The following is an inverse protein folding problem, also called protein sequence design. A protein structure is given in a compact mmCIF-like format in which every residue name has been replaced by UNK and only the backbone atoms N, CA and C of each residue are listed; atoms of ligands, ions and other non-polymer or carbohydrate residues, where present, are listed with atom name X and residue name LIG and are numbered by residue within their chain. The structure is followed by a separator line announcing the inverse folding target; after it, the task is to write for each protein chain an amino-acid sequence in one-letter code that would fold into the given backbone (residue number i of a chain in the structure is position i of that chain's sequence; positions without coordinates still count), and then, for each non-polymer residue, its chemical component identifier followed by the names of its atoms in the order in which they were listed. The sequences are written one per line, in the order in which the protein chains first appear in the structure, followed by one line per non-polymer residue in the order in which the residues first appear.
data_IF_962599769409
#
_entry.id   IF_962599769409
#
_cell.length_a   1.000
_cell.length_b   1.000
_cell.length_c   1.000
_cell.angle_alpha   90.00
_cell.angle_beta   90.00
_cell.angle_gamma   90.00
#
_symmetry.space_group_name_H-M   'P 1'
#
loop_
_entity.id
_entity.type
_entity.pdbx_description
1 polymer ?
#
# COMPACT_ATOMS: atom_id res chain seq x y z
N UNK A 1 27.70 19.15 0.77
CA UNK A 1 27.37 18.54 -0.40
C UNK A 1 28.12 18.52 -1.23
N UNK A 2 29.04 17.61 -1.96
CA UNK A 2 29.78 17.77 -2.85
C UNK A 2 29.17 17.98 -4.10
N UNK A 3 29.46 19.15 -4.95
CA UNK A 3 28.78 19.48 -6.06
C UNK A 3 29.93 19.03 -6.89
N UNK A 4 30.28 18.39 -7.97
CA UNK A 4 30.64 17.81 -9.36
C UNK A 4 31.13 19.59 -9.98
N UNK A 5 32.28 19.40 -10.49
CA UNK A 5 32.53 20.22 -11.91
C UNK A 5 31.53 20.02 -13.21
N UNK A 6 31.18 21.13 -13.67
CA UNK A 6 29.91 20.62 -14.46
C UNK A 6 30.45 20.01 -16.04
N UNK A 7 32.38 20.25 -15.90
CA UNK A 7 32.67 19.59 -16.86
C UNK A 7 32.67 18.00 -17.09
N UNK A 8 32.52 17.77 -15.98
CA UNK A 8 32.64 15.91 -15.63
C UNK A 8 31.27 15.37 -15.17
N UNK A 9 30.09 16.04 -15.53
CA UNK A 9 29.09 15.44 -15.50
C UNK A 9 28.16 15.30 -17.26
N UNK A 10 28.40 14.02 -17.36
CA UNK A 10 28.11 13.58 -18.32
C UNK A 10 26.36 14.11 -18.78
N UNK A 11 26.22 14.54 -19.72
CA UNK A 11 25.05 14.59 -20.49
C UNK A 11 24.47 13.88 -21.41
N UNK A 12 22.99 13.74 -22.05
CA UNK A 12 22.68 13.35 -23.29
C UNK A 12 22.75 14.31 -24.33
N UNK A 13 23.09 13.64 -25.47
CA UNK A 13 22.22 15.16 -26.55
C UNK A 13 21.09 15.58 -26.71
N UNK A 14 20.80 16.81 -26.71
CA UNK A 14 19.80 17.30 -26.55
C UNK A 14 18.64 16.98 -27.87
N UNK A 15 19.33 16.49 -28.75
CA UNK A 15 18.29 15.57 -29.64
C UNK A 15 17.78 14.40 -29.35
N UNK A 16 18.52 14.03 -28.48
CA UNK A 16 17.73 12.66 -27.80
C UNK A 16 16.72 12.53 -26.94
N UNK A 17 16.45 13.93 -26.49
CA UNK A 17 15.44 14.41 -25.38
C UNK A 17 14.42 15.17 -26.15
N UNK A 18 14.12 14.71 -27.26
CA UNK A 18 12.66 15.07 -27.92
C UNK A 18 11.40 14.57 -27.03
N UNK A 19 10.58 15.93 -26.73
CA UNK A 19 9.56 15.41 -25.40
C UNK A 19 8.52 14.49 -25.82
N UNK A 20 8.15 14.32 -27.29
CA UNK A 20 7.11 13.14 -27.76
C UNK A 20 8.07 11.72 -27.22
N UNK A 21 9.59 11.73 -27.29
CA UNK A 21 10.03 10.48 -27.28
C UNK A 21 10.25 10.17 -25.54
N UNK A 22 10.52 11.58 -24.67
CA UNK A 22 10.70 11.01 -23.43
C UNK A 22 9.16 11.33 -22.78
N UNK A 23 7.96 11.41 -23.33
CA UNK A 23 6.76 11.23 -22.80
C UNK A 23 6.50 9.41 -23.43
N UNK A 24 7.02 9.26 -24.40
CA UNK A 24 6.23 7.78 -24.37
C UNK A 24 7.46 6.56 -23.24
N UNK A 25 8.83 7.25 -23.07
CA UNK A 25 9.33 5.89 -22.51
C UNK A 25 8.74 6.46 -20.72
N UNK A 26 8.84 8.08 -20.57
CA UNK A 26 8.07 7.81 -19.30
C UNK A 26 6.66 7.51 -19.01
N UNK A 27 5.60 7.18 -19.77
CA UNK A 27 4.43 6.80 -19.77
C UNK A 27 4.71 4.96 -19.38
N UNK A 28 5.84 4.71 -19.80
CA UNK A 28 5.98 2.86 -19.53
C UNK A 28 6.94 2.74 -18.22
N UNK A 29 7.55 3.43 -17.80
CA UNK A 29 8.24 3.79 -16.51
C UNK A 29 8.18 4.27 -15.67
N UNK A 30 7.41 5.45 -15.34
CA UNK A 30 7.31 6.33 -14.29
C UNK A 30 6.36 5.52 -12.49
N UNK A 31 6.63 5.47 -11.68
CA UNK A 31 5.75 4.80 -11.12
C UNK A 31 4.21 5.41 -10.89
N UNK A 32 4.32 7.02 -10.96
CA UNK A 32 3.15 7.84 -11.06
C UNK A 32 1.92 6.95 -11.91
N UNK A 33 2.20 7.09 -13.38
CA UNK A 33 1.75 6.13 -14.55
C UNK A 33 1.16 4.56 -14.13
N UNK A 34 2.33 3.78 -13.64
CA UNK A 34 1.92 2.71 -12.92
C UNK A 34 0.90 2.38 -11.67
N UNK A 35 1.33 3.53 -11.01
CA UNK A 35 -0.21 3.71 -10.09
C UNK A 35 -1.40 3.72 -10.64
N UNK A 36 -1.39 5.32 -11.28
CA UNK A 36 -2.72 5.33 -11.95
C UNK A 36 -3.36 4.14 -12.64
N UNK A 37 -2.98 3.49 -13.45
CA UNK A 37 -3.37 2.30 -14.28
C UNK A 37 -3.34 1.44 -13.39
N UNK A 38 -2.60 1.23 -12.37
CA UNK A 38 -3.07 0.01 -11.50
C UNK A 38 -4.47 0.34 -10.74
N UNK A 39 -4.90 1.97 -10.95
CA UNK A 39 -6.28 2.11 -9.63
C UNK A 39 -6.97 1.59 -10.69
N UNK A 40 -7.01 2.15 -12.10
CA UNK A 40 -8.37 1.84 -12.65
C UNK A 40 -8.50 0.40 -12.97
N UNK A 41 -7.19 -0.92 -13.09
CA UNK A 41 -7.38 -2.09 -13.23
C UNK A 41 -7.98 -2.18 -11.92
N UNK A 42 -7.91 -1.82 -10.51
CA UNK A 42 -8.53 -2.19 -9.43
C UNK A 42 -10.16 -2.02 -9.43
N UNK A 43 -10.40 -0.25 -9.84
CA UNK A 43 -11.55 -0.23 -10.43
C UNK A 43 -12.64 -1.01 -10.90
N UNK A 44 -12.14 -1.79 -12.07
CA UNK A 44 -12.32 -2.21 -12.93
C UNK A 44 -13.13 -3.85 -12.18
N UNK A 45 -11.62 -4.33 -11.52
CA UNK A 45 -12.17 -5.37 -10.55
C UNK A 45 -13.37 -5.36 -9.64
N UNK A 46 -13.30 -3.96 -8.62
CA UNK A 46 -14.71 -3.71 -8.19
C UNK A 46 -15.67 -3.72 -8.62
N UNK A 47 -15.89 -3.38 -9.79
CA UNK A 47 -16.69 -3.36 -10.86
C UNK A 47 -17.54 -5.02 -11.25
N UNK A 48 -16.34 -5.61 -11.32
CA UNK A 48 -17.15 -7.10 -11.22
C UNK A 48 -17.43 -7.74 -9.60
N UNK A 49 -16.85 -7.32 -8.63
CA UNK A 49 -17.43 -7.68 -7.46
C UNK A 49 -18.76 -6.71 -7.15
N UNK A 50 -18.85 -5.97 -7.24
CA UNK A 50 -20.07 -5.22 -6.87
C UNK A 50 -21.10 -6.16 -8.27
N UNK A 51 -20.86 -6.63 -9.18
CA UNK A 51 -21.60 -7.32 -10.24
C UNK A 51 -22.10 -8.58 -9.86
N UNK A 52 -21.42 -9.18 -8.82
CA UNK A 52 -21.26 -10.54 -8.15
C UNK A 52 -22.38 -10.63 -6.70
N UNK A 53 -23.01 -9.15 -6.18
CA UNK A 53 -23.84 -9.05 -5.30
C UNK A 53 -25.28 -9.62 -5.75
N UNK A 54 -25.42 -10.01 -7.64
CA UNK A 54 -26.01 -10.13 -8.51
C UNK A 54 -26.67 -11.44 -8.02
N UNK A 55 -25.28 -12.71 -7.70
CA UNK A 55 -25.38 -13.87 -8.08
C UNK A 55 -25.54 -14.68 -6.67
N UNK A 56 -25.82 -16.14 -6.58
CA UNK A 56 -26.09 -16.85 -4.89
C UNK A 56 -24.39 -16.73 -4.59
N UNK A 57 -24.50 -16.94 -3.50
CA UNK A 57 -23.16 -16.83 -2.41
C UNK A 57 -23.35 -18.23 -2.06
N UNK A 58 -22.31 -19.13 -1.51
CA UNK A 58 -21.59 -20.29 -0.99
C UNK A 58 -20.75 -19.99 -0.11
N UNK A 59 -21.03 -20.23 1.14
CA UNK A 59 -19.68 -19.78 2.00
C UNK A 59 -19.78 -20.60 3.03
N UNK A 60 -18.68 -21.11 3.48
CA UNK A 60 -17.98 -22.34 4.32
C UNK A 60 -17.74 -21.72 5.07
N UNK A 61 -18.11 -22.14 6.78
CA UNK A 61 -17.81 -21.85 8.19
C UNK A 61 -17.51 -23.15 9.10
N UNK A 62 -16.29 -22.91 9.24
CA UNK A 62 -16.02 -24.04 10.63
C UNK A 62 -15.18 -22.97 11.62
N UNK A 63 -15.84 -24.03 12.70
CA UNK A 63 -15.51 -23.20 13.79
C UNK A 63 -14.68 -24.05 15.33
N UNK A 64 -14.26 -23.85 15.65
CA UNK A 64 -13.65 -24.45 16.73
C UNK A 64 -14.20 -23.90 18.21
N UNK A 65 -14.61 -24.40 18.93
CA UNK A 65 -14.91 -24.04 20.50
C UNK A 65 -14.84 -24.84 21.66
N UNK A 66 -14.17 -23.88 22.67
CA UNK A 66 -14.20 -25.37 24.28
C UNK A 66 -14.93 -24.15 25.12
N UNK A 67 -16.05 -24.73 25.83
CA UNK A 67 -16.87 -24.04 26.70
C UNK A 67 -16.47 -24.65 28.37
N UNK A 68 -16.02 -23.49 28.86
CA UNK A 68 -16.20 -23.92 30.11
C UNK A 68 -17.37 -23.26 30.94
N UNK A 69 -17.93 -24.19 31.99
CA UNK A 69 -19.17 -23.79 33.27
C UNK A 69 -19.14 -24.40 33.84
N UNK A 70 -19.37 -23.54 34.87
CA UNK A 70 -19.53 -24.21 36.20
C UNK A 70 -21.37 -24.65 37.27
N UNK A 71 -22.24 -24.18 36.19
CA UNK A 71 -23.38 -24.60 36.24
C UNK A 71 -24.13 -25.83 35.89
N UNK A 72 -23.29 -26.68 35.20
CA UNK A 72 -23.06 -28.07 35.40
C UNK A 72 -22.90 -28.49 36.48
N UNK A 73 -24.18 -29.69 37.06
CA UNK A 73 -23.05 -30.62 38.17
C UNK A 73 -22.68 -31.65 37.69
N UNK A 74 -21.84 -31.77 38.35
CA UNK A 74 -21.35 -33.91 37.58
C UNK A 74 -21.26 -34.58 39.36
N UNK A 75 -21.74 -35.61 38.73
CA UNK A 75 -22.05 -37.25 39.91
C UNK A 75 -20.71 -36.85 40.50
N UNK A 76 -20.45 -36.77 41.76
CA UNK A 76 -19.33 -36.93 42.62
C UNK A 76 -18.83 -38.39 43.28
N UNK A 77 -20.16 -39.05 43.74
CA UNK A 77 -20.54 -40.21 44.27
C UNK A 77 -21.82 -41.10 44.11
N UNK A 78 -21.81 -41.94 44.35
CA UNK A 78 -23.09 -42.99 44.83
C UNK A 78 -23.46 -43.09 46.26
N UNK A 79 -24.56 -42.77 46.56
CA UNK A 79 -25.07 -43.40 47.98
C UNK A 79 -25.78 -44.37 47.74
N UNK A 80 -25.86 -45.29 48.84
CA UNK A 80 -27.33 -46.35 49.21
C UNK A 80 -28.32 -45.96 49.36
N UNK A 81 -29.05 -46.20 48.39
CA UNK A 81 -30.81 -45.33 48.69
C UNK A 81 -31.77 -46.47 48.97
N UNK A 82 -31.28 -47.86 49.08
CA UNK A 82 -32.36 -48.97 50.16
C UNK A 82 -32.19 -49.57 48.84
N UNK A 83 -33.16 -50.78 48.54
CA UNK A 83 -33.43 -51.92 47.72
C UNK A 83 -34.84 -51.56 47.34
N UNK A 84 -34.74 -52.03 45.91
CA UNK A 84 -35.86 -51.83 45.21
C UNK A 84 -37.52 -52.51 45.70
N UNK A 85 -38.42 -51.70 45.41
CA UNK A 85 -39.84 -52.46 45.89
C UNK A 85 -40.06 -53.08 45.35
N UNK A 86 -40.75 -54.64 46.51
CA UNK A 86 -41.09 -55.65 45.87
C UNK A 86 -42.46 -55.58 45.57
N UNK A 87 -42.42 -56.05 44.22
CA UNK A 87 -43.94 -56.31 43.37
C UNK A 87 -43.99 -57.74 42.92
N UNK A 88 -45.22 -58.23 42.85
CA UNK A 88 -45.81 -59.43 42.53
C UNK A 88 -45.23 -59.84 41.28
N UNK A 89 -44.16 -59.08 40.23
CA UNK A 89 -43.60 -59.23 39.14
C UNK A 89 -42.19 -59.30 39.55
N UNK A 90 -41.62 -59.02 40.92
CA UNK A 90 -39.80 -59.06 41.47
C UNK A 90 -39.65 -60.49 40.91
N UNK A 91 -38.49 -60.47 40.71
CA UNK A 91 -37.66 -61.99 40.31
C UNK A 91 -37.77 -63.03 42.09
N UNK A 92 -38.23 -63.87 42.29
CA UNK A 92 -38.28 -64.66 43.69
C UNK A 92 -37.50 -65.79 43.03
N UNK A 93 -37.11 -66.68 44.68
CA UNK A 93 -36.44 -68.11 44.49
C UNK A 93 -36.97 -68.75 45.98
N UNK A 94 -37.51 -69.72 45.18
CA UNK A 94 -38.52 -70.76 46.23
C UNK A 94 -37.94 -71.66 46.83
N UNK A 95 -37.36 -71.76 48.19
CA UNK A 95 -36.79 -72.73 48.91
C UNK A 95 -38.03 -73.17 50.01
N UNK A 96 -38.09 -74.33 49.34
CA UNK A 96 -39.37 -75.05 50.30
C UNK A 96 -40.92 -74.71 49.86
N UNK A 97 -41.84 -74.04 50.22
CA UNK A 97 -42.86 -73.68 50.18
C UNK A 97 -42.72 -72.34 50.22
N UNK A 98 -41.76 -71.63 50.98
CA UNK A 98 -41.71 -70.15 50.65
C UNK A 98 -41.03 -69.54 49.65
N UNK A 99 -41.32 -68.11 49.39
CA UNK A 99 -41.26 -67.03 47.83
C UNK A 99 -39.72 -66.52 48.49
N UNK A 100 -39.05 -66.08 48.43
CA UNK A 100 -38.02 -64.91 48.84
C UNK A 100 -37.72 -64.18 47.34
N UNK A 101 -38.20 -63.00 47.34
CA UNK A 101 -38.15 -62.08 46.48
C UNK A 101 -36.62 -61.25 46.56
N UNK A 102 -36.02 -61.35 45.26
CA UNK A 102 -34.57 -60.61 45.14
C UNK A 102 -35.00 -58.95 44.71
N UNK A 103 -34.34 -58.52 45.73
CA UNK A 103 -34.67 -56.88 45.74
C UNK A 103 -33.01 -56.44 45.68
N UNK A 104 -32.84 -55.60 44.27
CA UNK A 104 -31.93 -54.93 44.17
C UNK A 104 -31.61 -53.44 44.70
N UNK A 105 -30.42 -53.27 44.96
CA UNK A 105 -30.01 -51.91 45.54
C UNK A 105 -29.73 -51.16 44.76
N UNK A 106 -30.73 -49.74 45.40
CA UNK A 106 -30.87 -48.77 44.68
C UNK A 106 -29.88 -47.75 45.04
N UNK A 107 -29.03 -46.92 44.10
CA UNK A 107 -28.28 -45.98 44.55
C UNK A 107 -28.57 -44.60 43.96
N UNK A 108 -28.36 -43.61 44.76
CA UNK A 108 -29.02 -42.16 44.61
C UNK A 108 -27.39 -41.65 44.13
N UNK A 109 -27.22 -40.58 43.12
CA UNK A 109 -26.11 -40.26 42.48
C UNK A 109 -25.91 -39.22 43.41
N UNK A 110 -24.88 -39.05 43.78
CA UNK A 110 -24.69 -37.49 44.88
C UNK A 110 -23.92 -36.82 43.42
N UNK A 111 -24.43 -35.50 43.46
CA UNK A 111 -23.66 -34.18 42.55
C UNK A 111 -23.50 -33.11 43.24
N UNK A 112 -22.02 -33.05 42.59
CA UNK A 112 -21.43 -31.83 43.51
C UNK A 112 -21.57 -30.48 41.93
N UNK A 113 -21.21 -29.20 42.55
CA UNK A 113 -21.26 -28.56 41.58
C UNK A 113 -19.19 -28.13 41.49
N UNK A 114 -19.25 -28.11 40.19
CA UNK A 114 -18.45 -27.36 39.42
C UNK A 114 -17.22 -26.13 39.21
N UNK A 115 -16.84 -26.64 40.52
CA UNK A 115 -15.59 -25.08 41.05
C UNK A 115 -14.33 -25.50 39.84
N UNK A 116 -13.73 -24.13 39.69
CA UNK A 116 -12.56 -23.91 39.21
C UNK A 116 -11.42 -24.28 39.70
N UNK A 117 -11.06 -24.45 40.41
CA UNK A 117 -10.26 -25.49 41.28
C UNK A 117 -10.71 -26.52 41.35
N UNK A 118 -11.65 -27.16 40.98
CA UNK A 118 -11.57 -28.76 41.30
C UNK A 118 -11.42 -29.49 39.30
N UNK A 119 -11.96 -28.51 38.73
CA UNK A 119 -12.01 -28.84 36.93
C UNK A 119 -10.55 -29.18 36.35
N UNK A 120 -10.23 -27.38 36.63
CA UNK A 120 -8.94 -26.57 35.81
C UNK A 120 -8.04 -27.97 35.84
N UNK A 121 -7.73 -28.73 34.76
CA UNK A 121 -6.74 -29.82 34.82
C UNK A 121 -5.79 -29.45 33.63
N UNK A 122 -5.81 -28.28 33.59
CA UNK A 122 -4.78 -27.64 32.69
C UNK A 122 -5.49 -27.19 31.18
N UNK A 123 -5.30 -26.38 30.39
CA UNK A 123 -5.35 -26.15 29.03
C UNK A 123 -5.72 -27.34 28.13
N UNK A 124 -5.12 -28.51 27.69
CA UNK A 124 -5.17 -29.41 27.18
C UNK A 124 -6.34 -30.37 27.33
N UNK A 125 -6.15 -30.64 29.05
CA UNK A 125 -7.46 -31.46 29.32
C UNK A 125 -9.18 -30.61 29.14
N UNK A 126 -9.06 -29.19 29.26
CA UNK A 126 -10.18 -28.27 29.06
C UNK A 126 -10.43 -28.40 27.75
N UNK A 127 -9.40 -28.30 26.69
CA UNK A 127 -9.82 -28.33 25.53
C UNK A 127 -10.82 -29.69 24.87
N UNK A 128 -9.67 -30.86 25.21
CA UNK A 128 -10.21 -31.97 24.99
C UNK A 128 -11.50 -32.44 25.27
N UNK A 129 -11.85 -31.96 26.84
CA UNK A 129 -13.19 -32.27 27.73
C UNK A 129 -14.58 -31.56 26.94
N UNK A 130 -14.09 -30.36 26.53
CA UNK A 130 -15.48 -29.53 25.87
C UNK A 130 -15.47 -29.15 24.73
N UNK A 131 -14.22 -29.94 23.77
CA UNK A 131 -13.85 -29.62 22.36
C UNK A 131 -14.75 -29.59 21.32
N UNK A 132 -16.21 -28.47 21.03
CA UNK A 132 -17.01 -28.38 19.94
C UNK A 132 -16.39 -28.23 18.28
N UNK A 133 -16.87 -29.24 17.34
CA UNK A 133 -16.08 -28.51 16.39
C UNK A 133 -17.65 -28.47 15.46
N UNK A 134 -17.77 -27.46 14.76
CA UNK A 134 -18.97 -27.02 13.88
C UNK A 134 -18.43 -26.32 12.62
N UNK A 135 -19.29 -27.34 11.81
CA UNK A 135 -19.27 -27.05 9.96
C UNK A 135 -20.53 -26.99 9.10
N UNK A 136 -20.63 -25.59 8.30
CA UNK A 136 -21.63 -25.85 7.32
C UNK A 136 -21.57 -25.26 6.45
N UNK A 137 -22.50 -25.24 5.37
CA UNK A 137 -22.56 -24.68 4.55
C UNK A 137 -23.63 -23.79 4.63
N UNK A 138 -23.82 -22.69 3.90
CA UNK A 138 -24.44 -21.51 3.86
C UNK A 138 -24.62 -20.91 2.47
N UNK A 139 -25.74 -21.27 1.59
CA UNK A 139 -26.43 -20.78 0.66
C UNK A 139 -27.12 -19.38 0.38
N UNK A 140 -26.79 -18.51 0.14
CA UNK A 140 -27.44 -17.14 -0.21
C UNK A 140 -27.58 -16.84 -1.09
N UNK A 141 -29.20 -16.49 -1.72
CA UNK A 141 -29.53 -16.02 -3.11
C UNK A 141 -30.53 -14.88 -2.70
N UNK A 142 -29.79 -13.91 -3.27
CA UNK A 142 -30.87 -12.42 -3.47
C UNK A 142 -31.99 -12.53 -3.94
N UNK A 143 -32.93 -12.36 -3.91
CA UNK A 143 -34.36 -12.49 -4.53
C UNK A 143 -34.50 -11.10 -4.71
N UNK A 144 -34.29 -10.24 -3.79
CA UNK A 144 -34.97 -8.67 -3.43
C UNK A 144 -34.12 -7.97 -2.64
N UNK A 145 -33.30 -6.93 -3.01
CA UNK A 145 -32.71 -6.32 -2.05
C UNK A 145 -32.99 -4.91 -2.14
N UNK A 146 -33.98 -4.23 -2.39
CA UNK A 146 -34.58 -2.76 -2.56
C UNK A 146 -33.26 -1.95 -3.62
N UNK A 147 -33.09 -2.66 -4.47
CA UNK A 147 -32.04 -2.40 -5.57
C UNK A 147 -30.69 -1.68 -4.90
N UNK A 148 -30.31 -2.22 -3.54
CA UNK A 148 -28.95 -2.45 -3.16
C UNK A 148 -27.96 -2.83 -4.00
N UNK A 149 -28.06 -3.67 -4.71
CA UNK A 149 -26.86 -4.51 -5.39
C UNK A 149 -27.07 -3.98 -6.62
N UNK A 150 -28.05 -3.30 -7.78
CA UNK A 150 -27.85 -2.32 -8.84
C UNK A 150 -27.28 -1.27 -8.47
N UNK A 151 -27.77 -0.28 -7.20
CA UNK A 151 -27.06 0.99 -6.42
C UNK A 151 -25.80 0.56 -6.56
N UNK A 152 -25.53 -0.51 -5.74
CA UNK A 152 -23.92 -0.60 -5.48
C UNK A 152 -22.77 -0.64 -6.73
N UNK A 153 -23.65 -1.66 -7.80
CA UNK A 153 -22.92 -2.05 -9.24
C UNK A 153 -22.94 -0.47 -9.97
N UNK A 154 -24.11 0.44 -10.09
CA UNK A 154 -23.75 1.76 -10.55
C UNK A 154 -22.73 2.12 -9.73
N UNK A 155 -22.79 2.75 -8.59
CA UNK A 155 -21.66 3.35 -8.47
C UNK A 155 -20.31 3.19 -8.56
N UNK A 156 -20.14 1.69 -8.29
CA UNK A 156 -18.59 1.36 -8.54
C UNK A 156 -18.34 0.84 -10.25
N UNK A 157 -19.34 1.58 -11.14
CA UNK A 157 -19.40 2.12 -12.82
C UNK A 157 -18.91 3.15 -12.62
N UNK A 158 -19.61 4.55 -12.02
CA UNK A 158 -19.25 5.66 -11.80
C UNK A 158 -17.69 6.01 -11.19
N UNK A 159 -17.22 5.11 -10.16
CA UNK A 159 -16.06 5.11 -9.58
C UNK A 159 -14.95 4.35 -10.54
N UNK A 160 -14.78 3.50 -11.63
CA UNK A 160 -13.99 3.31 -12.64
C UNK A 160 -14.05 4.32 -13.75
N UNK A 161 -15.02 4.99 -13.78
CA UNK A 161 -15.31 6.28 -14.83
C UNK A 161 -14.42 7.26 -14.09
N UNK A 162 -14.48 7.57 -13.08
CA UNK A 162 -13.71 8.53 -12.46
C UNK A 162 -12.22 8.09 -12.31
N UNK A 163 -11.96 6.83 -12.19
CA UNK A 163 -10.49 6.23 -12.11
C UNK A 163 -9.54 6.77 -13.27
N UNK A 164 -10.46 6.21 -14.30
CA UNK A 164 -10.34 6.43 -15.82
C UNK A 164 -9.71 8.13 -16.38
N UNK A 165 -10.55 8.80 -15.68
CA UNK A 165 -10.26 10.05 -16.16
C UNK A 165 -9.48 10.64 -15.65
N UNK A 166 -9.27 9.99 -14.01
CA UNK A 166 -7.76 10.95 -13.29
C UNK A 166 -6.38 10.19 -13.88
N UNK A 167 -6.79 9.24 -14.54
CA UNK A 167 -5.72 7.96 -15.40
C UNK A 167 -5.06 9.43 -16.41
N UNK A 168 -6.45 9.80 -16.90
CA UNK A 168 -6.06 10.41 -18.19
C UNK A 168 -5.36 11.72 -17.83
N UNK A 169 -6.04 12.60 -16.76
CA UNK A 169 -5.40 13.71 -16.58
C UNK A 169 -4.24 13.53 -15.77
N UNK A 170 -3.40 12.60 -15.38
CA UNK A 170 -2.16 12.02 -14.94
C UNK A 170 -1.10 12.26 -15.86
N UNK A 171 -1.57 11.15 -17.18
CA UNK A 171 -1.28 11.07 -18.29
C UNK A 171 -1.33 13.09 -19.08
N UNK A 172 -2.26 13.68 -18.86
CA UNK A 172 -1.90 15.29 -19.61
C UNK A 172 -1.13 15.58 -19.19
N UNK A 173 -1.44 15.80 -17.63
CA UNK A 173 -0.05 16.34 -16.73
C UNK A 173 1.01 16.27 -16.66
N UNK A 174 1.58 14.97 -16.77
CA UNK A 174 2.69 14.52 -17.61
C UNK A 174 3.39 14.85 -18.54
N UNK A 175 2.37 14.90 -19.50
CA UNK A 175 3.19 15.48 -20.90
C UNK A 175 3.03 17.11 -21.04
N UNK A 176 2.54 17.64 -20.17
CA UNK A 176 2.39 18.82 -20.10
C UNK A 176 3.67 19.52 -19.15
N UNK A 177 4.41 18.91 -18.17
CA UNK A 177 5.37 18.93 -17.46
C UNK A 177 6.29 18.23 -18.19
N UNK A 178 6.59 17.67 -18.97
CA UNK A 178 7.59 17.21 -20.04
C UNK A 178 8.14 18.70 -21.08
N UNK A 179 7.17 18.64 -21.64
CA UNK A 179 6.98 20.01 -22.28
C UNK A 179 7.12 21.63 -22.11
N UNK A 180 7.09 21.72 -20.71
CA UNK A 180 7.30 22.61 -20.17
C UNK A 180 8.87 22.62 -19.55
N UNK A 181 9.56 21.11 -19.47
CA UNK A 181 10.53 21.31 -19.05
C UNK A 181 11.86 21.22 -20.71
N UNK A 182 10.86 20.45 -21.13
CA UNK A 182 11.51 20.94 -22.81
C UNK A 182 12.19 22.50 -23.02
N UNK A 183 10.65 23.14 -22.85
CA UNK A 183 11.03 24.61 -23.64
C UNK A 183 12.26 24.97 -22.25
N UNK A 184 12.07 24.83 -20.97
CA UNK A 184 12.81 25.49 -20.01
C UNK A 184 13.95 25.02 -20.19
N UNK A 185 14.82 23.73 -20.90
CA UNK A 185 16.09 23.35 -21.60
C UNK A 185 16.25 24.40 -22.68
N UNK A 186 15.61 24.54 -23.66
CA UNK A 186 16.01 24.90 -24.68
C UNK A 186 16.26 26.78 -24.21
N UNK A 187 15.46 27.13 -23.17
CA UNK A 187 15.87 28.38 -22.47
C UNK A 187 17.05 28.75 -21.95
N UNK A 188 17.64 27.62 -21.20
CA UNK A 188 18.68 27.88 -20.13
C UNK A 188 20.03 27.13 -21.40
N UNK A 189 19.33 26.66 -22.59
CA UNK A 189 20.97 26.75 -23.70
C UNK A 189 20.79 27.86 -24.05
N UNK A 190 20.11 27.97 -24.70
CA UNK A 190 20.36 29.72 -24.99
C UNK A 190 20.85 30.76 -24.31
N UNK A 191 20.26 30.62 -23.15
CA UNK A 191 21.02 32.08 -22.22
C UNK A 191 22.47 31.03 -21.62
N UNK A 192 22.55 30.01 -21.94
CA UNK A 192 24.25 29.30 -21.60
C UNK A 192 24.90 30.02 -22.88
N UNK A 193 24.33 30.12 -24.10
CA UNK A 193 25.20 30.61 -25.51
C UNK A 193 26.01 32.37 -25.15
N UNK A 194 24.81 32.69 -24.89
CA UNK A 194 24.59 33.90 -24.37
C UNK A 194 25.40 34.76 -23.63
N UNK A 195 25.45 34.12 -22.31
CA UNK A 195 26.55 34.26 -21.22
C UNK A 195 27.86 33.79 -21.70
N UNK A 196 28.15 32.55 -22.73
CA UNK A 196 29.52 32.63 -23.02
C UNK A 196 29.85 33.73 -23.90
N UNK A 197 28.85 34.13 -24.84
CA UNK A 197 29.92 35.30 -25.76
C UNK A 197 29.66 36.56 -24.79
N UNK A 198 29.06 36.87 -23.64
CA UNK A 198 29.08 37.78 -22.46
C UNK A 198 30.78 37.87 -21.80
N UNK A 199 31.05 36.46 -21.65
CA UNK A 199 32.63 35.92 -21.06
C UNK A 199 33.12 36.70 -22.24
N UNK A 200 33.70 36.22 -23.52
CA UNK A 200 34.23 36.50 -24.72
C UNK A 200 34.42 38.03 -24.26
N UNK A 201 33.40 39.03 -24.80
CA UNK A 201 33.64 40.17 -24.61
C UNK A 201 33.96 41.20 -24.03
N UNK A 202 33.66 40.68 -22.28
CA UNK A 202 34.01 41.36 -21.35
C UNK A 202 35.21 41.06 -21.18
N UNK A 203 36.09 39.84 -21.24
CA UNK A 203 37.24 39.30 -21.04
C UNK A 203 38.67 40.32 -22.15
N UNK A 204 37.44 40.20 -23.01
CA UNK A 204 38.54 41.07 -24.80
C UNK A 204 38.32 42.56 -23.94
N UNK A 205 37.20 43.30 -23.22
CA UNK A 205 37.20 44.70 -22.74
C UNK A 205 38.68 44.49 -21.64
N UNK A 206 38.39 43.85 -20.84
CA UNK A 206 39.45 43.97 -19.75
C UNK A 206 40.37 43.98 -19.82
N UNK A 207 41.16 43.05 -20.54
CA UNK A 207 42.28 42.43 -21.55
C UNK A 207 42.74 43.89 -22.27
N UNK A 208 41.82 44.76 -22.69
CA UNK A 208 42.10 45.96 -23.31
C UNK A 208 42.43 46.86 -22.59
N UNK A 209 41.51 47.26 -21.57
CA UNK A 209 42.03 47.88 -20.41
C UNK A 209 42.98 47.40 -19.60
N UNK A 210 43.34 46.41 -19.11
CA UNK A 210 44.86 46.31 -18.47
C UNK A 210 46.01 47.12 -19.68
N UNK A 211 45.86 46.55 -20.80
CA UNK A 211 46.78 47.33 -21.60
C UNK A 211 47.07 48.94 -21.55
N UNK A 212 45.65 49.55 -21.80
CA UNK A 212 45.71 50.72 -21.48
C UNK A 212 46.28 51.52 -20.29
N UNK A 213 45.81 50.80 -20.04
CA UNK A 213 46.47 50.91 -18.01
C UNK A 213 47.92 51.49 -17.65
N UNK A 214 48.80 50.42 -18.44
CA UNK A 214 49.78 50.11 -18.36
C UNK A 214 50.43 50.97 -19.62
N UNK A 215 49.81 51.34 -20.09
CA UNK A 215 50.34 52.77 -20.62
C UNK A 215 50.37 53.86 -20.30
N UNK A 216 49.20 53.88 -19.03
CA UNK A 216 49.19 55.54 -18.27
C UNK A 216 47.66 55.87 -18.92
N UNK A 217 47.17 55.26 -19.89
CA UNK A 217 46.00 56.16 -20.87
C UNK A 217 45.03 55.52 -20.36
N UNK A 218 44.30 55.01 -19.05
CA UNK A 218 43.72 54.47 -18.22
C UNK A 218 43.41 54.99 -16.80
N UNK A 219 42.08 55.28 -16.24
CA UNK A 219 42.03 55.90 -14.75
C UNK A 219 41.83 54.46 -14.07
N UNK A 220 42.52 53.86 -12.66
CA UNK A 220 42.55 52.57 -11.61
C UNK A 220 40.92 52.41 -11.68
N UNK A 221 39.77 53.20 -11.79
CA UNK A 221 38.26 53.20 -11.30
C UNK A 221 38.11 52.69 -12.62
N UNK A 222 38.28 52.90 -13.86
CA UNK A 222 37.66 52.18 -15.23
C UNK A 222 38.44 51.19 -15.53
N UNK A 223 39.70 50.66 -14.82
CA UNK A 223 39.83 48.97 -14.76
C UNK A 223 39.31 48.27 -13.93
N UNK A 224 39.21 49.00 -12.55
CA UNK A 224 38.48 48.13 -11.74
C UNK A 224 36.44 47.66 -12.15
N UNK A 225 36.64 49.09 -13.00
CA UNK A 225 34.82 48.51 -13.80
C UNK A 225 34.67 47.65 -15.23
N UNK A 226 35.78 47.29 -15.36
CA UNK A 226 36.03 46.29 -16.26
C UNK A 226 36.38 44.98 -16.04
N UNK A 227 37.14 44.85 -14.82
CA UNK A 227 37.68 43.84 -14.13
C UNK A 227 36.21 43.25 -13.38
N UNK A 228 35.59 44.15 -12.96
CA UNK A 228 34.33 43.40 -12.31
C UNK A 228 33.23 43.20 -12.99
N UNK A 229 33.10 44.22 -14.14
CA UNK A 229 32.11 43.47 -15.36
C UNK A 229 32.47 41.99 -16.13
N UNK A 230 33.84 41.45 -16.04
CA UNK A 230 34.53 40.47 -16.39
C UNK A 230 33.95 39.60 -15.40
N UNK A 231 34.18 39.38 -14.65
CA UNK A 231 34.30 38.88 -13.09
C UNK A 231 32.61 38.45 -12.95
N UNK A 232 31.76 39.12 -13.06
CA UNK A 232 29.91 39.44 -13.19
C UNK A 232 29.92 38.20 -14.14
N UNK A 233 30.53 38.38 -15.85
CA UNK A 233 30.14 37.89 -16.52
C UNK A 233 30.18 36.09 -16.51
N UNK A 234 31.66 35.85 -15.77
CA UNK A 234 31.93 34.69 -15.21
C UNK A 234 31.03 34.27 -14.36
N UNK A 235 30.48 34.74 -13.15
CA UNK A 235 29.79 33.92 -12.36
C UNK A 235 28.78 33.83 -13.14
N UNK A 236 28.02 34.50 -13.87
CA UNK A 236 27.05 34.56 -14.73
C UNK A 236 26.83 33.56 -15.40
N UNK A 237 27.35 33.07 -16.26
CA UNK A 237 28.14 31.95 -17.32
C UNK A 237 27.92 30.63 -16.55
N UNK A 238 29.00 30.90 -15.36
CA UNK A 238 28.69 29.33 -14.34
C UNK A 238 27.37 28.89 -13.70
N UNK A 239 26.52 30.31 -13.56
CA UNK A 239 24.96 30.04 -13.40
C UNK A 239 24.55 29.34 -14.33
N UNK A 240 24.85 30.15 -15.61
CA UNK A 240 23.76 29.42 -16.59
C UNK A 240 24.24 27.57 -17.10
N UNK A 241 25.19 27.25 -16.75
CA UNK A 241 26.12 26.42 -17.14
C UNK A 241 25.29 25.10 -15.75
N UNK A 242 25.12 25.48 -14.83
CA UNK A 242 24.38 24.63 -13.94
C UNK A 242 23.10 24.77 -14.26
N UNK A 243 22.52 25.61 -14.24
CA UNK A 243 21.05 25.82 -14.49
C UNK A 243 20.25 25.23 -15.93
N UNK A 244 22.17 24.86 -16.85
CA UNK A 244 21.22 23.98 -17.95
C UNK A 244 21.53 22.61 -17.95
N UNK A 245 22.76 22.00 -17.06
CA UNK A 245 22.86 21.24 -16.21
C UNK A 245 21.49 20.13 -15.53
N UNK A 246 20.74 20.85 -14.58
CA UNK A 246 19.50 20.70 -14.01
C UNK A 246 18.52 20.59 -14.78
N UNK A 247 18.53 21.44 -16.10
CA UNK A 247 17.04 21.39 -16.82
C UNK A 247 17.10 20.29 -17.84
N UNK A 248 18.62 19.53 -17.87
CA UNK A 248 18.89 18.25 -18.73
C UNK A 248 18.68 17.19 -17.88
N UNK A 249 19.10 17.39 -17.23
CA UNK A 249 19.01 15.95 -15.86
C UNK A 249 17.45 15.96 -15.32
N UNK A 250 16.79 16.97 -15.46
CA UNK A 250 15.25 16.56 -15.25
C UNK A 250 14.63 16.07 -16.21
N UNK A 251 15.16 16.07 -17.81
CA UNK A 251 14.74 15.63 -18.84
C UNK A 251 15.11 14.01 -18.42
N UNK A 252 16.27 13.98 -18.50
CA UNK A 252 16.48 12.41 -18.13
C UNK A 252 16.29 11.42 -16.89
N UNK A 253 15.49 12.53 -15.94
CA UNK A 253 14.31 11.84 -14.51
C UNK A 253 13.22 11.37 -15.21
N UNK A 254 12.51 12.30 -16.19
CA UNK A 254 11.01 11.91 -16.75
C UNK A 254 11.03 10.87 -17.47
N UNK A 255 13.03 10.18 -18.25
CA UNK A 255 13.08 9.37 -19.30
C UNK A 255 13.45 7.60 -18.15
N UNK A 256 13.60 7.79 -17.23
CA UNK A 256 13.41 7.07 -15.78
C UNK A 256 14.93 6.77 -15.19
N UNK A 257 15.75 7.65 -16.03
CA UNK A 257 17.04 7.13 -15.58
C UNK A 257 17.53 8.40 -14.20
N UNK A 258 18.23 7.39 -13.52
CA UNK A 258 18.61 8.13 -12.10
C UNK A 258 19.31 9.31 -12.23
N UNK A 259 19.21 10.11 -10.80
CA UNK A 259 19.52 11.64 -10.97
C UNK A 259 21.10 11.56 -10.59
N UNK A 260 22.58 10.87 -11.23
CA UNK A 260 23.50 10.97 -10.76
C UNK A 260 23.97 12.63 -11.49
N UNK A 261 24.44 13.68 -10.22
CA UNK A 261 24.96 14.56 -9.98
C UNK A 261 26.20 14.62 -9.80
#
# INVERSE_FOLDING_TARGET
VYVQPVDQIKLQAFADLQPDYVFNVAEQNLPNIKAANLRVKAAEKNQLVAKAGFYPTLSFGYSLSSNFSNSFKYISGVEPAGFSNISPTSPFVTVGSAKYYVQSPLYNTVTANRDFSNIWKGWGKQLDNNFGQNFGFQLSIPIFNANQSKSAYQQSKLNYQSASLQQENTQRKLKQDIYAAYTNAVVAFNKLNANQKAVTSAEKAYSFATKRYELGLLGTIELLNNQNNFLKAKVNYKAAQYEYVFRIKLLEFYKGEALSL
#
